data_IF_020017335241
#
_entry.id   IF_020017335241
#
_cell.length_a   1.000
_cell.length_b   1.000
_cell.length_c   1.000
_cell.angle_alpha   90.00
_cell.angle_beta   90.00
_cell.angle_gamma   90.00
#
_symmetry.space_group_name_H-M   'P 1'
#
loop_
_entity.id
_entity.type
_entity.pdbx_description
1 polymer ?
#
# COMPACT_ATOMS: atom_id res chain seq x y z
N UNK A 1 -31.29 -8.90 21.43
CA UNK A 1 -30.51 -9.49 21.85
C UNK A 1 -29.29 -9.35 20.49
N UNK A 2 -28.29 -9.16 20.97
CA UNK A 2 -27.62 -9.24 19.82
C UNK A 2 -26.76 -10.56 19.56
N UNK A 3 -27.32 -10.93 17.82
CA UNK A 3 -26.34 -12.18 17.67
C UNK A 3 -24.88 -12.02 17.51
N UNK A 4 -24.03 -12.72 18.48
CA UNK A 4 -23.00 -12.77 17.89
C UNK A 4 -22.61 -12.98 16.46
N UNK A 5 -22.09 -12.53 15.80
CA UNK A 5 -21.90 -12.76 14.21
C UNK A 5 -20.16 -13.66 14.31
N UNK A 6 -20.18 -15.06 14.67
CA UNK A 6 -19.23 -15.88 14.47
C UNK A 6 -18.50 -15.62 12.92
N UNK A 7 -17.23 -14.18 13.13
CA UNK A 7 -16.91 -14.16 11.64
C UNK A 7 -15.39 -14.60 11.99
N UNK A 8 -14.99 -15.91 11.10
CA UNK A 8 -13.85 -16.36 11.12
C UNK A 8 -13.07 -15.92 9.70
N UNK A 9 -11.77 -15.57 10.09
CA UNK A 9 -10.75 -14.78 8.76
C UNK A 9 -10.15 -15.78 8.76
N UNK A 10 -10.16 -16.33 6.52
CA UNK A 10 -9.58 -17.22 6.33
C UNK A 10 -8.00 -16.52 5.27
N UNK A 11 -6.70 -17.07 5.67
CA UNK A 11 -6.30 -16.43 4.66
C UNK A 11 -5.79 -17.47 3.22
N UNK A 12 -6.09 -16.82 2.34
CA UNK A 12 -5.61 -17.86 1.14
C UNK A 12 -4.58 -17.80 0.30
N UNK A 13 -3.40 -18.13 0.05
CA UNK A 13 -2.51 -17.92 -0.46
C UNK A 13 -2.73 -18.77 -2.14
N UNK A 14 -2.67 -17.89 -3.03
CA UNK A 14 -2.84 -17.92 -4.46
C UNK A 14 -1.35 -17.53 -5.30
N UNK A 15 -0.73 -18.62 -5.86
CA UNK A 15 0.19 -18.16 -6.82
C UNK A 15 -0.06 -17.84 -8.11
N UNK A 16 0.85 -16.81 -8.34
CA UNK A 16 0.04 -15.63 -9.96
C UNK A 16 1.05 -16.82 -11.01
N UNK A 17 0.77 -16.64 -12.01
CA UNK A 17 1.55 -16.91 -13.03
C UNK A 17 2.42 -16.40 -13.35
N UNK A 18 3.71 -16.00 -13.91
CA UNK A 18 5.12 -15.77 -14.28
C UNK A 18 4.87 -14.50 -15.27
N UNK A 19 3.68 -14.56 -16.26
CA UNK A 19 3.32 -13.54 -17.30
C UNK A 19 3.01 -12.32 -16.54
N UNK A 20 2.40 -12.31 -14.70
CA UNK A 20 2.08 -11.27 -14.42
C UNK A 20 2.90 -10.24 -13.55
N UNK A 21 4.06 -11.15 -13.25
CA UNK A 21 5.18 -10.36 -12.40
C UNK A 21 5.77 -9.18 -12.89
N UNK A 22 6.66 -9.35 -14.55
CA UNK A 22 6.44 -7.18 -14.54
C UNK A 22 5.58 -6.47 -14.60
N UNK A 23 4.32 -6.47 -14.51
CA UNK A 23 3.19 -5.70 -13.97
C UNK A 23 3.45 -5.35 -12.63
N UNK A 24 3.06 -6.82 -11.92
CA UNK A 24 3.46 -6.81 -10.04
C UNK A 24 4.41 -6.19 -9.69
N UNK A 25 5.64 -6.56 -10.34
CA UNK A 25 6.95 -5.73 -9.83
C UNK A 25 6.65 -3.88 -9.74
N UNK A 26 6.72 -3.49 -11.56
CA UNK A 26 6.19 -2.22 -11.82
C UNK A 26 5.40 -1.74 -10.55
N UNK A 27 4.04 -2.62 -10.35
CA UNK A 27 2.93 -1.85 -9.24
C UNK A 27 3.53 -1.94 -8.34
N UNK A 28 4.36 -2.33 -7.73
CA UNK A 28 5.14 -2.54 -6.17
C UNK A 28 6.33 -1.37 -6.41
N UNK A 29 6.85 -1.57 -7.64
CA UNK A 29 8.34 0.18 -7.73
C UNK A 29 7.09 1.53 -7.28
N UNK A 30 5.96 1.50 -7.93
CA UNK A 30 5.14 2.82 -7.34
C UNK A 30 4.52 2.86 -5.99
N UNK A 31 4.21 1.71 -5.27
CA UNK A 31 4.26 1.42 -3.82
C UNK A 31 5.30 2.47 -3.00
N UNK A 32 6.35 1.36 -3.68
CA UNK A 32 7.25 1.62 -3.06
C UNK A 32 7.87 3.76 -2.89
N UNK A 33 7.55 3.76 -4.29
CA UNK A 33 7.33 5.68 -4.44
C UNK A 33 6.35 6.33 -3.77
N UNK A 34 5.37 5.91 -2.89
CA UNK A 34 4.30 6.02 -2.19
C UNK A 34 4.52 5.92 -0.94
N UNK A 35 5.26 5.12 -0.53
CA UNK A 35 5.87 4.87 0.65
C UNK A 35 6.82 5.63 1.11
N UNK A 36 7.79 6.15 0.24
CA UNK A 36 8.73 7.28 0.32
C UNK A 36 8.57 8.75 0.63
N UNK A 37 7.21 8.60 -0.37
CA UNK A 37 6.56 10.12 -0.51
C UNK A 37 6.60 10.43 1.12
N UNK A 38 5.26 9.43 1.76
CA UNK A 38 4.97 9.33 3.12
C UNK A 38 5.50 9.78 4.15
N UNK A 39 7.05 9.15 4.02
CA UNK A 39 8.17 8.84 4.69
C UNK A 39 8.83 10.20 4.74
N UNK A 40 9.01 10.95 3.44
CA UNK A 40 9.53 12.27 3.30
C UNK A 40 8.57 13.44 4.04
N UNK A 41 7.19 13.31 3.71
CA UNK A 41 6.30 14.45 3.44
C UNK A 41 5.68 14.38 5.66
N UNK A 42 6.39 13.30 6.03
CA UNK A 42 5.91 12.92 7.66
C UNK A 42 7.17 13.61 8.08
N UNK A 43 8.61 13.64 7.63
CA UNK A 43 9.67 14.17 8.11
C UNK A 43 9.30 15.78 8.16
N UNK A 44 9.28 16.03 6.81
CA UNK A 44 9.00 17.57 6.84
C UNK A 44 8.32 18.34 8.23
N UNK A 45 6.56 17.52 8.06
CA UNK A 45 5.73 18.08 8.61
C UNK A 45 6.68 17.90 10.33
N UNK A 46 7.08 17.25 10.46
CA UNK A 46 7.71 16.96 11.95
C UNK A 46 8.92 17.84 12.33
N UNK A 47 9.78 18.24 10.86
CA UNK A 47 10.87 19.21 11.63
C UNK A 47 10.24 20.51 11.44
N UNK A 48 8.95 21.11 10.53
CA UNK A 48 8.22 22.11 10.67
C UNK A 48 7.62 22.51 11.95
N UNK A 49 7.02 21.18 12.42
CA UNK A 49 6.45 21.52 13.98
C UNK A 49 7.33 21.51 15.14
N UNK A 50 8.49 21.44 15.04
CA UNK A 50 9.69 20.92 16.25
C UNK A 50 8.97 22.19 17.15
N UNK A 51 8.55 23.11 17.50
CA UNK A 51 7.92 24.09 18.31
C UNK A 51 6.90 23.59 18.64
N UNK A 52 5.89 23.36 18.17
CA UNK A 52 4.50 23.20 18.83
C UNK A 52 4.42 21.36 18.73
N UNK A 53 4.06 20.64 19.66
CA UNK A 53 3.99 19.55 19.84
C UNK A 53 3.09 19.28 18.52
N UNK A 54 4.43 18.22 17.76
CA UNK A 54 4.46 18.05 16.34
C UNK A 54 3.10 16.39 16.47
N UNK A 55 1.88 16.51 16.34
CA UNK A 55 1.12 15.66 15.59
C UNK A 55 2.04 14.77 14.26
N UNK A 56 2.19 13.92 14.61
CA UNK A 56 2.06 12.79 13.48
C UNK A 56 1.18 12.86 12.48
N UNK A 57 1.37 12.81 11.28
CA UNK A 57 0.15 12.87 10.18
C UNK A 57 -0.59 11.45 10.33
N UNK A 58 -1.89 11.35 10.52
CA UNK A 58 -1.97 10.34 10.00
C UNK A 58 -2.37 9.66 8.75
N UNK A 59 -2.84 8.81 8.99
CA UNK A 59 -3.37 8.22 7.21
C UNK A 59 -4.40 9.06 6.41
N UNK A 60 -4.98 9.49 7.11
CA UNK A 60 -6.31 10.79 6.82
C UNK A 60 -5.28 11.62 6.21
N UNK A 61 -4.67 12.31 6.77
CA UNK A 61 -3.94 13.53 6.78
C UNK A 61 -2.96 13.35 5.23
N UNK A 62 -2.66 12.02 4.96
CA UNK A 62 -1.43 11.87 3.98
C UNK A 62 -2.72 11.40 2.90
N UNK A 63 -3.62 10.96 2.90
CA UNK A 63 -4.39 10.54 1.96
C UNK A 63 -5.23 11.44 1.23
N UNK A 64 -5.06 13.17 2.33
CA UNK A 64 -5.85 14.07 1.76
C UNK A 64 -4.48 14.88 0.68
N UNK A 65 -3.03 14.79 1.35
CA UNK A 65 -2.41 15.56 0.49
C UNK A 65 -1.31 14.60 -0.37
N UNK A 66 -2.21 13.33 -0.69
CA UNK A 66 -1.61 12.82 -1.44
C UNK A 66 -2.52 12.51 -2.71
N UNK A 67 -4.32 13.31 -2.77
CA UNK A 67 -5.23 13.85 -3.64
C UNK A 67 -4.66 14.04 -5.38
N UNK A 68 -5.07 12.87 -6.17
CA UNK A 68 -4.49 13.49 -7.23
C UNK A 68 -3.42 12.47 -7.59
N UNK A 69 -2.56 12.16 -6.47
CA UNK A 69 -0.97 11.64 -6.75
C UNK A 69 -1.35 10.16 -7.72
N UNK A 70 -2.26 9.87 -8.41
CA UNK A 70 -2.78 8.60 -9.34
C UNK A 70 -2.42 8.90 -10.77
N UNK A 71 -2.40 10.83 -10.95
CA UNK A 71 -2.32 10.86 -12.53
C UNK A 71 -0.82 10.33 -12.68
N UNK A 72 0.26 10.10 -11.75
CA UNK A 72 1.55 10.14 -11.69
C UNK A 72 1.96 8.52 -11.72
N UNK A 73 1.06 7.59 -11.52
CA UNK A 73 1.09 5.97 -11.51
C UNK A 73 0.29 5.69 -12.54
N UNK A 74 1.10 4.41 -13.31
CA UNK A 74 0.51 3.28 -13.92
C UNK A 74 0.13 2.59 -13.78
N UNK A 75 0.24 2.16 -12.79
CA UNK A 75 -0.68 0.70 -12.83
C UNK A 75 -1.15 0.80 -11.03
N UNK A 76 -1.03 1.43 -9.69
CA UNK A 76 -1.77 1.56 -8.84
C UNK A 76 -2.80 2.87 -9.18
N UNK A 77 -3.61 2.24 -8.10
CA UNK A 77 -5.10 3.54 -8.58
C UNK A 77 -4.93 4.36 -7.02
N UNK A 78 -5.86 4.94 -6.80
CA UNK A 78 -6.49 5.55 -5.15
C UNK A 78 -6.55 4.59 -4.04
N UNK A 79 -7.08 3.84 -4.23
CA UNK A 79 -7.17 2.23 -2.82
C UNK A 79 -5.92 2.48 -2.47
N UNK A 80 -4.86 2.14 -3.32
CA UNK A 80 -3.77 1.20 -3.27
C UNK A 80 -3.23 2.60 -2.61
N UNK A 81 -2.78 3.47 -2.80
CA UNK A 81 -1.86 4.89 -2.32
C UNK A 81 -2.98 5.05 -1.08
N UNK A 82 -3.86 5.04 -0.29
CA UNK A 82 -4.62 5.27 0.58
C UNK A 82 -3.94 4.04 1.63
N UNK A 83 -3.95 2.41 1.03
CA UNK A 83 -3.70 1.33 1.66
C UNK A 83 -2.39 1.76 2.19
N UNK A 84 -1.16 2.26 1.74
CA UNK A 84 -0.11 2.30 1.35
C UNK A 84 0.44 3.61 2.82
N UNK A 85 -0.33 4.46 2.71
CA UNK A 85 -0.51 5.60 3.78
C UNK A 85 -0.68 5.31 5.03
N UNK A 86 -1.89 4.53 5.34
CA UNK A 86 -2.88 3.59 6.26
C UNK A 86 -1.29 3.25 6.94
N UNK A 87 -0.76 2.13 6.40
CA UNK A 87 0.32 1.09 6.75
C UNK A 87 1.37 2.22 7.30
N UNK A 88 1.83 2.72 6.35
CA UNK A 88 3.12 3.79 6.82
C UNK A 88 2.88 4.63 7.66
N UNK A 89 1.20 5.00 8.08
CA UNK A 89 1.26 5.93 9.74
C UNK A 89 0.81 4.93 10.87
N UNK A 90 0.04 3.74 10.54
CA UNK A 90 0.88 2.88 11.55
C UNK A 90 1.50 2.06 12.15
N UNK A 91 2.51 2.28 11.25
CA UNK A 91 4.20 1.45 11.42
C UNK A 91 4.98 2.62 11.89
N UNK A 92 4.79 3.76 11.48
CA UNK A 92 6.00 4.80 12.36
C UNK A 92 5.27 5.27 13.76
N UNK A 93 3.63 5.48 13.96
CA UNK A 93 3.12 5.45 15.53
C UNK A 93 3.49 4.23 16.53
N UNK A 94 3.48 3.12 15.62
CA UNK A 94 4.11 1.39 16.40
C UNK A 94 6.01 1.71 16.38
N UNK A 95 6.53 2.53 15.61
CA UNK A 95 7.92 2.43 15.98
C UNK A 95 8.31 3.98 16.80
N UNK A 96 7.38 4.61 16.96
CA UNK A 96 7.82 5.98 17.54
C UNK A 96 8.67 6.89 16.87
N UNK A 97 9.36 6.83 16.13
CA UNK A 97 10.50 7.22 14.99
C UNK A 97 9.51 8.02 13.80
N UNK A 98 11.00 9.32 14.04
CA UNK A 98 10.25 10.64 12.98
C UNK A 98 10.18 9.89 11.42
N UNK A 99 11.04 8.90 11.17
CA UNK A 99 11.21 8.45 9.77
C UNK A 99 11.52 6.82 9.99
N UNK A 100 10.96 6.05 8.57
CA UNK A 100 11.33 4.90 8.75
C UNK A 100 11.82 4.35 7.74
N UNK A 101 12.76 3.37 7.66
CA UNK A 101 13.29 2.81 6.63
C UNK A 101 12.79 3.23 4.86
N UNK A 102 13.49 3.72 3.96
CA UNK A 102 13.13 4.30 2.88
C UNK A 102 12.81 2.76 2.06
N UNK A 103 12.06 2.23 1.45
CA UNK A 103 12.06 1.69 0.43
C UNK A 103 12.55 1.19 -0.74
N UNK A 104 12.95 -0.01 -1.30
CA UNK A 104 14.19 -0.06 -2.31
C UNK A 104 13.53 -0.43 -3.46
N UNK A 105 13.39 -0.23 -4.58
CA UNK A 105 12.58 -0.68 -5.98
C UNK A 105 13.67 -1.39 -6.88
N UNK A 106 15.12 -0.95 -6.51
CA UNK A 106 16.66 -1.92 -7.58
C UNK A 106 17.64 -2.38 -6.32
N UNK A 107 18.28 -3.31 -7.27
CA UNK A 107 19.24 -3.83 -6.60
C UNK A 107 19.37 -5.46 -5.41
N UNK A 108 20.36 -5.04 -4.75
CA UNK A 108 20.16 -6.81 -3.66
C UNK A 108 19.28 -6.46 -2.61
N UNK A 109 19.06 -5.14 -2.16
CA UNK A 109 17.81 -4.90 -0.99
C UNK A 109 16.48 -4.38 -1.96
N UNK A 110 16.14 -4.66 -2.92
CA UNK A 110 14.98 -4.14 -3.24
C UNK A 110 13.75 -5.06 -2.69
N UNK A 111 12.56 -4.52 -2.24
CA UNK A 111 11.48 -5.08 -1.88
C UNK A 111 10.37 -4.55 -3.05
N UNK A 112 10.06 -5.79 -3.23
CA UNK A 112 8.80 -5.53 -4.43
C UNK A 112 8.07 -6.52 -4.60
N UNK A 113 7.58 -6.90 -3.32
CA UNK A 113 6.58 -8.26 -3.00
C UNK A 113 5.26 -7.39 -2.30
N UNK A 114 5.31 -6.19 -2.17
CA UNK A 114 3.92 -5.72 -1.55
C UNK A 114 3.03 -4.92 -2.50
N UNK A 115 2.04 -5.01 -2.70
CA UNK A 115 1.00 -4.10 -3.42
C UNK A 115 -0.53 -4.25 -2.81
N UNK A 116 -0.22 -3.53 -2.05
CA UNK A 116 -1.85 -3.32 -1.14
C UNK A 116 -3.18 -2.93 -1.66
N UNK A 117 -4.32 -3.23 -1.05
CA UNK A 117 -5.21 -2.75 -2.10
C UNK A 117 -6.77 -3.33 -1.26
N UNK A 118 -7.84 -2.36 -1.38
CA UNK A 118 -8.82 -2.57 -0.67
C UNK A 118 -10.14 -3.52 -1.61
N UNK A 119 -10.82 -4.45 -0.81
CA UNK A 119 -11.08 -5.77 -0.64
C UNK A 119 -12.20 -5.82 -2.05
N UNK A 120 -12.65 -4.19 -2.50
CA UNK A 120 -13.66 -3.63 -2.93
C UNK A 120 -13.15 -3.57 -4.37
N UNK A 121 -12.15 -3.75 -4.47
CA UNK A 121 -11.29 -3.19 -5.95
C UNK A 121 -11.01 -4.62 -6.41
N UNK A 122 -10.29 -5.94 -5.99
CA UNK A 122 -10.27 -7.23 -6.04
C UNK A 122 -11.75 -8.31 -6.42
N UNK A 123 -11.49 -8.60 -7.32
CA UNK A 123 -12.43 -9.02 -8.38
C UNK A 123 -12.26 -10.71 -8.77
N UNK A 124 -13.08 -11.86 -8.23
CA UNK A 124 -12.68 -12.84 -9.18
C UNK A 124 -13.26 -13.38 -9.78
N UNK A 125 -12.95 -13.96 -11.21
CA UNK A 125 -13.85 -14.78 -12.58
C UNK A 125 -12.80 -16.24 -13.00
N UNK A 126 -13.65 -17.28 -11.99
CA UNK A 126 -12.61 -18.80 -12.34
C UNK A 126 -11.25 -18.27 -12.08
N UNK A 127 -10.51 -18.57 -13.11
CA UNK A 127 -8.68 -18.55 -12.43
C UNK A 127 -7.86 -17.46 -12.70
N UNK A 128 -8.95 -16.12 -12.65
CA UNK A 128 -8.55 -15.18 -12.68
C UNK A 128 -8.79 -14.23 -11.80
N UNK A 129 -7.88 -13.06 -11.31
CA UNK A 129 -8.15 -12.18 -10.30
C UNK A 129 -7.71 -10.89 -11.16
N UNK A 130 -8.90 -9.79 -11.16
CA UNK A 130 -8.89 -8.62 -11.30
C UNK A 130 -8.77 -7.45 -10.62
N UNK A 131 -7.79 -6.68 -10.78
CA UNK A 131 -7.52 -5.76 -9.91
C UNK A 131 -6.87 -4.74 -10.66
N UNK A 132 -6.88 -2.88 -10.53
CA UNK A 132 -6.57 -2.31 -11.19
C UNK A 132 -6.63 -1.68 -12.63
N UNK A 133 -7.89 -2.55 -13.25
CA UNK A 133 -7.73 -2.75 -14.55
C UNK A 133 -7.41 -4.00 -15.20
N UNK A 134 -6.03 -4.75 -14.33
CA UNK A 134 -5.58 -5.78 -14.94
C UNK A 134 -5.93 -7.20 -14.13
N UNK A 135 -5.75 -8.09 -15.48
CA UNK A 135 -6.53 -9.64 -15.40
C UNK A 135 -5.36 -10.81 -14.60
N UNK A 136 -5.30 -11.29 -13.65
CA UNK A 136 -3.84 -11.90 -13.39
C UNK A 136 -4.83 -13.52 -13.48
N UNK A 137 -4.33 -14.02 -14.05
CA UNK A 137 -4.63 -15.77 -13.93
C UNK A 137 -3.27 -16.31 -12.92
N UNK A 138 -4.22 -17.08 -12.04
CA UNK A 138 -3.54 -18.47 -11.02
C UNK A 138 -3.55 -19.23 -10.93
N UNK A 139 -2.44 -19.86 -10.65
CA UNK A 139 -2.17 -21.64 -10.38
C UNK A 139 -3.68 -22.19 -10.15
N UNK A 140 -5.17 -22.96 -10.20
CA UNK A 140 -5.45 -23.92 -10.19
C UNK A 140 -5.42 -24.76 -9.28
N UNK A 141 -5.60 -25.13 -8.42
CA UNK A 141 -5.38 -26.47 -7.70
C UNK A 141 -5.84 -27.83 -7.91
#
# INVERSE_FOLDING_TARGET
MATEKNTSIRTLRLKVKTEAYPWLNAAASEVNATWNWANATSMDAADRNRRAKAKFLSGFDLNNLSAGATEFFEKIGADTVQRVNGEYASKRRAAKRIKLHWRVSRGARRSLGWVPFKAASLKRKGNSLRFAGKSFRVFDR
#
